data_IF_668819383974
#
_entry.id   IF_668819383974
#
_cell.length_a   1.000
_cell.length_b   1.000
_cell.length_c   1.000
_cell.angle_alpha   90.00
_cell.angle_beta   90.00
_cell.angle_gamma   90.00
#
_symmetry.space_group_name_H-M   'P 1'
#
loop_
_entity.id
_entity.type
_entity.pdbx_description
1 polymer ?
#
# COMPACT_ATOMS: atom_id res chain seq x y z
N UNK A 1 -37.55 57.99 19.71
CA UNK A 1 -37.65 56.84 19.87
C UNK A 1 -38.12 56.06 18.69
N UNK A 2 -37.00 55.69 17.59
CA UNK A 2 -37.77 55.35 16.51
C UNK A 2 -37.32 53.72 16.68
N UNK A 3 -38.22 53.00 17.21
CA UNK A 3 -38.65 51.31 16.57
C UNK A 3 -38.72 51.23 15.67
N UNK A 4 -37.52 50.93 14.56
CA UNK A 4 -37.53 50.57 13.60
C UNK A 4 -38.21 49.40 13.25
N UNK A 5 -38.95 49.42 12.56
CA UNK A 5 -39.66 48.24 12.35
C UNK A 5 -39.16 47.04 11.63
N UNK A 6 -38.21 46.60 12.42
CA UNK A 6 -37.79 45.06 12.10
C UNK A 6 -38.06 44.30 11.25
N UNK A 7 -38.83 44.28 9.98
CA UNK A 7 -39.67 43.05 9.21
C UNK A 7 -38.62 42.08 9.06
N UNK A 8 -38.84 41.06 9.85
CA UNK A 8 -37.95 39.63 10.04
C UNK A 8 -38.12 39.30 8.96
N UNK A 9 -37.34 38.76 7.95
CA UNK A 9 -37.22 38.18 6.84
C UNK A 9 -37.42 36.76 6.82
N UNK A 10 -38.56 35.99 7.03
CA UNK A 10 -39.38 34.94 7.31
C UNK A 10 -38.75 33.64 6.30
N UNK A 11 -38.40 33.79 5.12
CA UNK A 11 -38.01 32.99 4.53
C UNK A 11 -36.60 33.00 5.22
N UNK A 12 -35.77 34.17 4.78
CA UNK A 12 -34.20 33.48 6.31
C UNK A 12 -34.02 32.74 7.09
N UNK A 13 -35.06 33.73 8.15
CA UNK A 13 -35.34 32.70 9.02
C UNK A 13 -35.68 31.04 9.02
N UNK A 14 -36.49 30.83 8.19
CA UNK A 14 -36.86 29.58 7.54
C UNK A 14 -35.58 28.79 7.52
N UNK A 15 -34.72 29.39 6.21
CA UNK A 15 -33.56 28.77 5.59
C UNK A 15 -32.51 28.55 6.65
N UNK A 16 -32.31 29.18 7.74
CA UNK A 16 -31.55 28.92 8.68
C UNK A 16 -31.79 27.96 9.91
N UNK A 17 -32.96 28.26 10.27
CA UNK A 17 -33.67 26.41 10.71
C UNK A 17 -33.44 25.39 10.16
N UNK A 18 -33.77 25.24 9.05
CA UNK A 18 -33.71 24.10 8.25
C UNK A 18 -32.08 23.79 7.69
N UNK A 19 -31.21 24.61 8.01
CA UNK A 19 -29.53 24.28 7.61
C UNK A 19 -29.13 24.14 9.22
N UNK A 20 -29.69 24.52 10.35
CA UNK A 20 -29.15 24.26 11.54
C UNK A 20 -29.66 22.82 11.74
N UNK A 21 -30.23 22.29 11.52
CA UNK A 21 -31.37 20.99 11.58
C UNK A 21 -30.51 20.14 10.67
N UNK A 22 -30.31 20.66 9.59
CA UNK A 22 -29.15 19.81 8.44
C UNK A 22 -27.80 19.08 8.97
N UNK A 23 -26.87 20.44 9.58
CA UNK A 23 -25.75 20.54 10.38
C UNK A 23 -26.26 19.39 11.69
N UNK A 24 -26.84 19.55 12.26
CA UNK A 24 -27.22 18.49 13.58
C UNK A 24 -27.67 17.07 13.06
N UNK A 25 -28.12 16.97 12.14
CA UNK A 25 -28.41 15.62 11.93
C UNK A 25 -26.58 15.46 11.07
N UNK A 26 -26.55 15.85 10.70
CA UNK A 26 -24.77 15.60 9.97
C UNK A 26 -23.67 14.98 11.41
N UNK A 27 -23.81 15.80 12.12
CA UNK A 27 -23.08 16.27 13.62
C UNK A 27 -23.69 14.65 13.85
N UNK A 28 -25.27 13.98 14.26
CA UNK A 28 -25.43 12.78 14.90
C UNK A 28 -25.02 11.64 14.17
N UNK A 29 -24.61 11.83 12.99
CA UNK A 29 -24.67 10.34 11.90
C UNK A 29 -23.06 10.32 11.93
N UNK A 30 -21.61 11.58 12.26
CA UNK A 30 -20.45 11.21 12.20
C UNK A 30 -20.43 10.89 13.75
N UNK A 31 -21.27 11.15 15.10
CA UNK A 31 -20.61 10.97 16.56
C UNK A 31 -21.21 9.91 16.64
N UNK A 32 -22.38 9.41 16.95
CA UNK A 32 -23.21 8.48 17.00
C UNK A 32 -23.47 7.62 16.18
N UNK A 33 -24.40 8.09 15.29
CA UNK A 33 -25.01 7.29 13.95
C UNK A 33 -25.59 6.17 13.88
N UNK A 34 -26.54 5.27 13.66
CA UNK A 34 -27.55 4.43 13.34
C UNK A 34 -27.35 3.26 14.98
N UNK A 35 -26.23 3.34 14.93
CA UNK A 35 -25.77 1.90 16.20
C UNK A 35 -24.89 2.56 17.27
N UNK A 36 -24.79 4.07 17.40
CA UNK A 36 -24.13 4.49 18.59
C UNK A 36 -22.14 4.39 18.30
N UNK A 37 -21.91 3.68 17.33
CA UNK A 37 -20.70 3.99 17.12
C UNK A 37 -19.87 4.86 16.17
N UNK A 38 -20.55 5.85 15.71
CA UNK A 38 -20.12 6.73 14.52
C UNK A 38 -20.10 6.25 12.98
N UNK A 39 -19.03 7.45 12.84
CA UNK A 39 -18.34 7.32 11.65
C UNK A 39 -17.21 6.42 11.82
N UNK A 40 -16.81 5.12 10.82
CA UNK A 40 -15.68 4.69 11.29
C UNK A 40 -14.37 5.66 10.60
N UNK A 41 -13.33 5.17 11.37
CA UNK A 41 -12.13 6.13 10.93
C UNK A 41 -11.45 5.87 9.98
N UNK A 42 -11.39 4.78 9.37
CA UNK A 42 -10.91 3.98 7.99
C UNK A 42 -11.37 2.77 8.08
N UNK A 43 -11.04 2.20 6.54
CA UNK A 43 -12.64 0.96 6.01
C UNK A 43 -11.07 0.04 5.26
N UNK A 44 -11.52 -1.42 5.16
CA UNK A 44 -10.76 -2.16 4.81
C UNK A 44 -11.45 -2.99 3.69
N UNK A 45 -10.92 -3.21 2.05
CA UNK A 45 -11.35 -3.56 1.34
C UNK A 45 -10.10 -4.92 1.38
N UNK A 46 -10.62 -5.74 0.96
CA UNK A 46 -9.79 -7.60 0.69
C UNK A 46 -9.76 -8.08 0.37
N UNK A 47 -8.65 -8.13 -0.89
CA UNK A 47 -8.64 -9.11 -1.54
C UNK A 47 -8.08 -10.42 -1.32
N UNK A 48 -8.54 -11.70 -1.55
CA UNK A 48 -8.69 -13.12 -1.70
C UNK A 48 -9.39 -13.59 -0.14
N UNK A 49 -9.06 -15.18 -0.17
CA UNK A 49 -9.13 -16.24 1.10
C UNK A 49 -8.65 -15.67 1.79
N UNK A 50 -7.33 -16.08 1.87
CA UNK A 50 -6.43 -16.01 3.00
C UNK A 50 -5.98 -15.05 3.60
N UNK A 51 -5.95 -13.84 2.59
CA UNK A 51 -6.18 -12.38 3.61
C UNK A 51 -7.10 -12.13 4.22
N UNK A 52 -8.34 -12.24 3.81
CA UNK A 52 -9.75 -12.33 4.37
C UNK A 52 -10.08 -13.05 5.72
N UNK A 53 -9.27 -14.65 5.63
CA UNK A 53 -9.38 -15.03 6.79
C UNK A 53 -8.43 -14.16 8.12
N UNK A 54 -7.65 -13.78 7.77
CA UNK A 54 -6.68 -12.55 8.76
C UNK A 54 -7.17 -11.77 9.14
N UNK A 55 -7.82 -10.96 8.11
CA UNK A 55 -8.64 -9.35 8.01
C UNK A 55 -10.07 -9.44 8.50
N UNK A 56 -10.49 -10.12 8.02
CA UNK A 56 -12.05 -10.54 8.64
C UNK A 56 -12.39 -11.18 9.48
N UNK A 57 -11.39 -11.78 9.92
CA UNK A 57 -11.98 -12.83 11.30
C UNK A 57 -12.65 -12.78 12.40
N UNK A 58 -13.77 -13.50 12.56
CA UNK A 58 -15.08 -13.79 13.75
C UNK A 58 -14.85 -13.93 14.59
N UNK A 59 -14.92 -13.86 15.91
CA UNK A 59 -15.36 -12.25 16.82
C UNK A 59 -13.79 -11.31 16.73
N UNK A 60 -12.85 -11.97 16.16
CA UNK A 60 -11.34 -11.11 16.51
C UNK A 60 -10.90 -10.58 15.90
N UNK A 61 -11.80 -9.73 15.03
CA UNK A 61 -10.91 -8.91 13.69
C UNK A 61 -10.08 -7.89 15.08
N UNK A 62 -8.78 -8.05 14.04
CA UNK A 62 -7.87 -7.35 14.41
C UNK A 62 -7.88 -5.81 14.28
N UNK A 63 -8.37 -5.66 13.29
CA UNK A 63 -8.08 -3.75 13.15
C UNK A 63 -9.61 -3.18 13.28
N UNK A 64 -10.82 -4.07 13.91
CA UNK A 64 -12.11 -3.65 14.66
C UNK A 64 -12.28 -2.41 13.75
N UNK A 65 -12.51 -2.25 12.52
CA UNK A 65 -13.48 -1.56 11.43
C UNK A 65 -13.97 -2.41 10.43
N UNK A 66 -14.74 -1.83 9.67
CA UNK A 66 -15.48 -2.38 8.48
C UNK A 66 -14.54 -2.97 7.74
N UNK A 67 -14.58 -4.23 7.35
CA UNK A 67 -13.93 -5.14 6.12
C UNK A 67 -15.36 -5.83 5.43
N UNK A 68 -14.66 -5.43 3.99
CA UNK A 68 -15.67 -5.77 2.56
C UNK A 68 -14.50 -6.85 1.98
N UNK A 69 -14.59 -7.64 1.57
CA UNK A 69 -13.93 -8.81 1.13
C UNK A 69 -14.27 -9.12 -0.35
N UNK A 70 -13.43 -9.24 -1.12
CA UNK A 70 -13.73 -9.59 -2.62
C UNK A 70 -13.17 -10.85 -2.75
N UNK A 71 -13.75 -11.89 -3.30
CA UNK A 71 -13.18 -13.50 -3.84
C UNK A 71 -12.83 -13.45 -5.28
N UNK A 72 -13.28 -12.30 -6.38
CA UNK A 72 -13.73 -12.57 -7.76
C UNK A 72 -12.03 -12.08 -8.44
N UNK A 73 -11.46 -11.36 -7.62
CA UNK A 73 -10.22 -10.52 -8.12
C UNK A 73 -10.84 -8.97 -8.83
N UNK A 74 -11.89 -9.10 -8.70
CA UNK A 74 -12.60 -7.46 -8.87
C UNK A 74 -12.24 -5.93 -7.56
N UNK A 75 -11.33 -6.58 -5.83
CA UNK A 75 -10.92 -5.35 -5.38
C UNK A 75 -10.62 -4.33 -5.72
N UNK A 76 -9.86 -4.02 -6.86
CA UNK A 76 -9.90 -2.85 -7.35
C UNK A 76 -10.50 -2.13 -7.35
N UNK A 77 -11.71 -2.41 -8.29
CA UNK A 77 -13.16 -1.51 -8.44
C UNK A 77 -13.76 -1.57 -7.36
N UNK A 78 -13.85 -2.33 -5.93
CA UNK A 78 -14.44 -2.29 -4.92
C UNK A 78 -13.93 -0.97 -4.46
N UNK A 79 -12.84 -1.26 -4.26
CA UNK A 79 -12.16 -0.32 -3.49
C UNK A 79 -12.42 1.59 -3.97
N UNK A 80 -12.40 1.44 -5.24
CA UNK A 80 -12.77 2.80 -6.25
C UNK A 80 -14.03 3.11 -5.68
N UNK A 81 -15.25 1.93 -5.83
CA UNK A 81 -16.80 2.85 -5.31
C UNK A 81 -17.07 2.93 -4.07
N UNK A 82 -15.85 2.01 -3.34
CA UNK A 82 -16.47 2.97 -1.73
C UNK A 82 -15.59 3.86 -1.57
N UNK A 83 -14.32 4.15 -1.71
CA UNK A 83 -13.53 5.42 -1.80
C UNK A 83 -14.73 6.61 -2.58
N UNK A 84 -15.37 6.66 -3.81
CA UNK A 84 -16.05 7.65 -4.67
C UNK A 84 -17.47 7.74 -3.74
N UNK A 85 -18.04 6.82 -2.94
CA UNK A 85 -19.15 6.67 -2.15
C UNK A 85 -18.58 7.69 -1.06
N UNK A 86 -17.23 7.20 -0.34
CA UNK A 86 -16.92 8.46 1.23
C UNK A 86 -16.73 9.65 0.12
N UNK A 87 -15.92 9.84 -0.81
CA UNK A 87 -15.18 11.65 -0.88
C UNK A 87 -16.84 11.95 -1.46
N UNK A 88 -17.71 11.36 -1.95
CA UNK A 88 -19.04 12.41 -2.22
C UNK A 88 -19.99 12.37 -1.22
N UNK A 89 -19.99 11.87 0.11
CA UNK A 89 -20.69 11.70 1.30
C UNK A 89 -19.60 12.99 2.51
N UNK A 90 -18.01 13.52 2.54
CA UNK A 90 -17.49 14.28 2.71
C UNK A 90 -17.92 15.48 2.10
N UNK A 91 -18.02 15.48 0.55
CA UNK A 91 -18.11 16.57 -0.38
C UNK A 91 -19.80 17.18 0.15
N UNK A 92 -20.85 16.56 0.46
CA UNK A 92 -21.96 16.86 0.88
C UNK A 92 -21.86 17.33 1.97
N UNK A 93 -21.07 16.95 2.65
CA UNK A 93 -20.82 17.49 4.08
C UNK A 93 -20.28 19.10 4.65
N UNK A 94 -18.87 18.89 3.57
CA UNK A 94 -18.20 20.74 3.13
C UNK A 94 -19.20 21.25 2.83
N UNK A 95 -20.11 20.77 1.80
CA UNK A 95 -20.71 21.96 1.18
C UNK A 95 -21.93 22.12 2.17
N UNK A 96 -22.16 21.81 3.09
CA UNK A 96 -23.26 22.05 3.94
C UNK A 96 -22.42 23.01 5.37
N UNK A 97 -21.46 22.75 5.38
CA UNK A 97 -20.78 23.23 6.10
C UNK A 97 -20.28 25.09 5.71
N UNK A 98 -19.93 24.68 4.67
CA UNK A 98 -19.40 26.08 3.76
C UNK A 98 -20.62 27.04 3.45
N UNK A 99 -21.89 25.94 2.97
CA UNK A 99 -23.16 26.55 3.19
C UNK A 99 -23.53 27.46 4.76
N UNK A 100 -23.34 27.19 5.97
CA UNK A 100 -23.57 27.47 6.68
C UNK A 100 -22.52 28.80 7.05
N UNK A 101 -21.43 28.88 6.64
CA UNK A 101 -20.76 30.14 6.74
C UNK A 101 -21.34 31.08 6.38
N UNK A 102 -21.58 30.74 4.95
CA UNK A 102 -22.18 31.83 4.11
C UNK A 102 -23.72 32.54 4.42
N UNK A 103 -23.99 31.91 5.27
CA UNK A 103 -25.53 32.30 5.54
C UNK A 103 -24.91 33.12 7.23
N UNK A 104 -23.93 32.53 7.96
CA UNK A 104 -23.57 33.95 8.85
C UNK A 104 -23.00 34.88 8.40
N UNK A 105 -21.79 34.90 7.55
CA UNK A 105 -20.90 35.83 7.11
C UNK A 105 -21.61 36.79 6.48
N UNK A 106 -22.84 36.55 5.55
CA UNK A 106 -23.64 36.88 4.39
C UNK A 106 -22.61 38.48 3.54
N UNK A 107 -22.08 37.17 2.93
CA UNK A 107 -20.82 38.72 1.73
C UNK A 107 -21.73 38.51 0.79
N UNK A 108 -21.16 39.83 -0.06
CA UNK A 108 -22.06 40.37 -1.14
C UNK A 108 -21.74 39.08 -2.52
N UNK A 109 -22.92 38.64 -2.94
CA UNK A 109 -22.58 37.94 -4.35
C UNK A 109 -23.00 36.52 -3.84
N UNK A 110 -23.93 36.49 -2.36
CA UNK A 110 -24.69 35.33 -1.74
C UNK A 110 -24.92 34.24 -2.75
N UNK A 111 -26.56 34.56 -3.42
CA UNK A 111 -26.63 33.60 -4.13
C UNK A 111 -25.89 32.95 -5.30
N UNK A 112 -25.13 33.45 -5.67
CA UNK A 112 -24.08 33.06 -7.19
C UNK A 112 -23.50 32.63 -6.02
N UNK A 113 -22.76 32.59 -4.98
CA UNK A 113 -22.02 31.36 -4.18
C UNK A 113 -22.49 30.16 -3.64
N UNK A 114 -23.80 30.46 -3.45
CA UNK A 114 -25.10 29.15 -3.13
C UNK A 114 -25.04 28.26 -3.90
N UNK A 115 -25.43 28.83 -5.27
CA UNK A 115 -25.36 28.05 -6.35
C UNK A 115 -24.30 27.34 -6.61
N UNK A 116 -23.08 27.97 -6.79
CA UNK A 116 -21.47 27.52 -7.03
C UNK A 116 -21.27 26.20 -6.49
N UNK A 117 -21.73 26.37 -4.85
CA UNK A 117 -21.70 25.53 -4.39
C UNK A 117 -22.60 23.81 -4.29
N UNK A 118 -23.46 24.25 -5.00
CA UNK A 118 -24.55 23.21 -5.58
C UNK A 118 -23.50 22.07 -6.66
N UNK A 119 -22.58 22.81 -6.90
CA UNK A 119 -21.72 22.11 -8.45
C UNK A 119 -20.06 21.62 -7.45
N UNK A 120 -19.99 21.85 -6.20
CA UNK A 120 -18.46 21.17 -5.49
C UNK A 120 -19.04 19.60 -6.04
N UNK A 121 -17.62 19.73 -6.28
CA UNK A 121 -16.96 18.39 -6.60
C UNK A 121 -15.57 17.81 -5.42
N UNK A 122 -15.09 16.66 -5.13
CA UNK A 122 -14.29 16.49 -4.27
C UNK A 122 -13.01 16.90 -4.75
N UNK A 123 -12.60 17.16 -6.09
CA UNK A 123 -11.56 17.55 -6.21
C UNK A 123 -11.44 19.01 -5.85
N UNK A 124 -11.94 19.82 -5.28
CA UNK A 124 -12.25 21.11 -5.04
C UNK A 124 -12.31 21.39 -3.60
N UNK A 125 -12.21 20.14 -3.20
CA UNK A 125 -11.81 20.33 -1.28
C UNK A 125 -10.47 21.02 -1.21
N UNK A 126 -10.28 21.45 -0.13
CA UNK A 126 -8.97 21.56 0.59
C UNK A 126 -8.61 20.75 0.92
N UNK A 127 -6.97 20.41 1.11
CA UNK A 127 -6.72 19.15 1.89
C UNK A 127 -7.03 18.86 3.29
N UNK A 128 -7.33 20.10 4.27
CA UNK A 128 -8.03 19.93 5.09
C UNK A 128 -9.74 19.66 5.31
N UNK A 129 -10.18 19.46 4.61
CA UNK A 129 -11.43 19.02 4.04
C UNK A 129 -11.24 17.68 3.30
N UNK A 130 -10.54 17.70 2.96
CA UNK A 130 -10.14 16.02 2.11
C UNK A 130 -9.86 14.65 3.15
N UNK A 131 -8.96 15.19 4.41
CA UNK A 131 -8.77 14.64 5.55
C UNK A 131 -9.67 14.29 6.49
N UNK A 132 -10.89 14.83 5.98
CA UNK A 132 -12.30 14.19 6.77
C UNK A 132 -12.91 13.33 5.99
N UNK A 133 -12.15 12.44 4.89
CA UNK A 133 -12.54 11.61 4.48
C UNK A 133 -11.92 10.42 4.90
N UNK A 134 -12.94 9.48 5.48
CA UNK A 134 -11.79 8.02 6.19
C UNK A 134 -10.98 7.64 5.02
N UNK A 135 -9.68 7.08 4.72
CA UNK A 135 -8.88 6.85 3.99
C UNK A 135 -9.38 4.87 4.38
N UNK A 136 -9.27 4.73 2.97
CA UNK A 136 -9.57 3.15 2.43
C UNK A 136 -8.00 2.38 2.10
N UNK A 137 -8.08 1.27 2.93
CA UNK A 137 -7.35 0.78 2.42
C UNK A 137 -7.72 -0.81 1.72
N UNK A 138 -7.47 -1.26 0.66
CA UNK A 138 -7.13 -2.30 -0.34
C UNK A 138 -6.34 -2.92 0.29
N UNK A 139 -6.30 -4.36 0.94
CA UNK A 139 -5.45 -5.49 1.11
C UNK A 139 -5.50 -6.38 0.68
N UNK A 140 -4.28 -6.67 -0.06
CA UNK A 140 -4.05 -8.33 -1.15
C UNK A 140 -2.72 -8.98 -0.38
N UNK A 141 -2.66 -10.26 -1.75
CA UNK A 141 -1.75 -10.79 -1.74
C UNK A 141 -1.08 -10.37 -2.87
N UNK A 142 0.12 -10.48 -3.57
CA UNK A 142 1.02 -9.99 -4.28
C UNK A 142 0.11 -10.89 -5.94
N UNK A 143 -0.20 -12.37 -5.07
CA UNK A 143 -0.88 -13.56 -6.07
C UNK A 143 -2.21 -13.27 -6.69
N UNK A 144 -3.12 -11.98 -5.94
CA UNK A 144 -4.21 -11.87 -6.22
C UNK A 144 -4.29 -10.44 -7.33
N UNK A 145 -3.25 -9.62 -6.57
CA UNK A 145 -3.53 -8.46 -7.10
C UNK A 145 -2.60 -8.02 -8.40
N UNK A 146 -1.43 -9.31 -8.41
CA UNK A 146 -0.70 -9.20 -9.65
C UNK A 146 -1.31 -9.89 -10.55
N UNK A 147 -1.84 -11.32 -10.40
CA UNK A 147 -2.53 -11.75 -11.44
C UNK A 147 -4.01 -11.61 -11.97
N UNK A 148 -4.71 -11.31 -11.00
CA UNK A 148 -5.80 -11.46 -11.61
C UNK A 148 -6.79 -10.12 -11.63
N UNK A 149 -6.03 -9.57 -10.21
CA UNK A 149 -6.54 -7.68 -10.17
C UNK A 149 -5.47 -6.92 -11.25
N UNK A 150 -4.57 -7.42 -11.21
CA UNK A 150 -3.54 -6.26 -12.20
C UNK A 150 -3.97 -5.14 -12.98
N UNK A 151 -4.68 -5.12 -13.99
CA UNK A 151 -5.27 -4.26 -14.88
C UNK A 151 -6.19 -3.19 -13.92
N UNK A 152 -6.99 -3.14 -12.90
CA UNK A 152 -7.72 -2.75 -12.12
C UNK A 152 -6.92 -2.02 -10.93
N UNK A 153 -5.48 -2.99 -10.65
CA UNK A 153 -4.36 -1.85 -9.37
C UNK A 153 -4.05 -0.84 -10.46
N UNK A 154 -3.29 -1.40 -12.07
CA UNK A 154 -2.95 -0.31 -12.85
C UNK A 154 -3.90 0.46 -13.22
N UNK A 155 -5.31 0.99 -13.37
CA UNK A 155 -6.06 2.02 -13.20
C UNK A 155 -6.38 2.70 -12.30
N UNK A 156 -6.10 1.85 -10.95
CA UNK A 156 -6.20 2.75 -9.58
C UNK A 156 -5.26 3.50 -9.19
N UNK A 157 -3.94 2.85 -9.47
CA UNK A 157 -2.62 3.60 -9.48
C UNK A 157 -2.69 4.98 -10.47
N UNK A 158 -3.41 4.73 -11.41
CA UNK A 158 -3.26 6.12 -12.35
C UNK A 158 -4.48 7.42 -12.30
N UNK A 159 -5.42 6.77 -11.82
CA UNK A 159 -6.86 7.48 -10.56
C UNK A 159 -5.97 8.33 -10.30
N UNK A 160 -7.11 9.12 -9.78
CA UNK A 160 -6.82 10.47 -9.03
C UNK A 160 -7.04 9.78 -7.62
N UNK A 161 -7.62 8.76 -7.04
CA UNK A 161 -8.34 8.64 -6.11
C UNK A 161 -7.54 8.23 -5.22
N UNK A 162 -7.85 9.02 -3.47
CA UNK A 162 -6.94 8.37 -2.45
C UNK A 162 -7.13 6.83 -1.65
N UNK A 163 -6.73 6.03 -2.97
CA UNK A 163 -6.68 4.54 -2.23
C UNK A 163 -5.40 4.63 -1.74
N UNK A 164 -5.70 3.54 -0.85
CA UNK A 164 -3.84 3.26 -0.23
C UNK A 164 -4.06 0.94 -0.27
N UNK A 165 -2.89 1.22 -0.96
CA UNK A 165 -3.11 -0.42 -1.59
C UNK A 165 -2.09 -0.76 -0.98
N UNK A 166 -2.26 -1.79 0.24
CA UNK A 166 -1.49 -2.83 0.89
C UNK A 166 -1.00 -4.07 0.35
N UNK A 167 -0.41 -4.18 0.25
CA UNK A 167 0.04 -5.58 -0.81
C UNK A 167 1.84 -6.24 0.13
N UNK A 168 0.47 -7.92 0.67
CA UNK A 168 1.55 -8.43 1.08
C UNK A 168 2.00 -9.78 0.54
N UNK A 169 3.87 -9.18 0.08
CA UNK A 169 4.56 -9.86 -0.89
C UNK A 169 5.57 -11.25 -0.26
N UNK A 170 5.44 -12.44 -0.92
CA UNK A 170 6.24 -13.30 -0.28
C UNK A 170 7.54 -13.96 -0.98
N UNK A 171 8.04 -12.33 -1.71
CA UNK A 171 9.78 -12.72 -2.72
C UNK A 171 9.32 -13.89 -3.54
N UNK A 172 8.45 -14.23 -4.62
CA UNK A 172 8.46 -15.15 -5.33
C UNK A 172 9.46 -14.78 -6.39
N UNK A 173 10.15 -15.50 -6.49
CA UNK A 173 11.63 -14.35 -7.24
C UNK A 173 11.49 -15.34 -8.57
N UNK A 174 10.74 -16.33 -9.20
CA UNK A 174 10.84 -17.09 -10.38
C UNK A 174 11.39 -17.80 -10.56
N UNK A 175 11.96 -18.62 -9.24
CA UNK A 175 12.80 -19.57 -8.91
C UNK A 175 12.36 -21.20 -8.92
N UNK A 176 10.59 -20.76 -8.26
CA UNK A 176 9.88 -22.33 -8.21
C UNK A 176 8.86 -22.13 -9.37
N UNK A 177 8.96 -23.03 -9.87
CA UNK A 177 7.71 -23.77 -11.02
C UNK A 177 7.06 -23.39 -11.33
N UNK A 178 6.64 -22.11 -11.71
CA UNK A 178 5.24 -21.51 -11.86
C UNK A 178 4.32 -22.12 -12.87
N UNK A 179 3.22 -22.70 -12.47
CA UNK A 179 2.55 -22.58 -13.39
C UNK A 179 2.26 -21.82 -14.38
N UNK A 180 2.11 -22.49 -15.72
CA UNK A 180 2.36 -21.08 -16.70
C UNK A 180 1.02 -20.30 -16.86
N UNK A 181 0.17 -20.36 -15.87
CA UNK A 181 -0.83 -19.38 -15.56
C UNK A 181 -0.65 -18.09 -14.10
N UNK A 182 0.72 -18.68 -13.45
CA UNK A 182 1.65 -17.84 -12.62
C UNK A 182 2.01 -16.54 -12.87
N UNK A 183 1.69 -15.60 -13.83
CA UNK A 183 2.43 -14.40 -14.31
C UNK A 183 2.51 -13.84 -12.91
N UNK A 184 3.67 -13.31 -12.41
CA UNK A 184 4.14 -12.44 -11.17
C UNK A 184 4.86 -11.03 -11.81
N UNK A 185 4.11 -9.96 -11.42
CA UNK A 185 4.86 -9.04 -11.98
C UNK A 185 5.21 -8.61 -10.50
N UNK A 186 6.33 -7.61 -10.57
CA UNK A 186 6.88 -7.17 -9.71
C UNK A 186 6.13 -5.80 -9.34
N UNK A 187 5.05 -6.26 -8.15
CA UNK A 187 3.75 -5.10 -8.36
C UNK A 187 4.93 -3.97 -7.92
N UNK A 188 5.92 -3.25 -6.93
CA UNK A 188 6.33 -2.07 -6.82
C UNK A 188 6.80 -1.37 -7.64
N UNK A 189 8.15 -2.45 -8.50
CA UNK A 189 8.29 -1.84 -9.67
C UNK A 189 7.20 -1.48 -10.77
N UNK A 190 6.64 -1.99 -10.86
CA UNK A 190 5.23 -2.33 -12.03
C UNK A 190 4.21 -0.65 -11.36
N UNK A 191 4.13 -0.66 -10.07
CA UNK A 191 3.29 0.61 -9.48
C UNK A 191 4.06 2.16 -9.51
N UNK A 192 5.74 1.92 -9.71
CA UNK A 192 6.71 2.91 -10.05
C UNK A 192 7.17 3.52 -11.16
N UNK A 193 6.58 1.99 -11.83
CA UNK A 193 6.91 3.03 -13.86
C UNK A 193 5.29 4.24 -13.82
N UNK A 194 4.52 3.83 -13.24
CA UNK A 194 3.13 4.44 -13.55
C UNK A 194 3.12 5.59 -12.96
N UNK A 195 4.73 6.31 -12.35
CA UNK A 195 4.86 7.50 -11.71
C UNK A 195 3.82 8.37 -11.14
N UNK A 196 2.63 7.93 -11.04
CA UNK A 196 1.60 9.33 -10.29
C UNK A 196 0.92 8.40 -9.35
N UNK A 197 1.37 7.54 -8.27
CA UNK A 197 1.30 7.10 -7.20
C UNK A 197 2.74 7.05 -6.39
N UNK A 198 2.40 7.38 -4.50
CA UNK A 198 2.90 7.21 -3.99
C UNK A 198 3.43 5.96 -3.69
N UNK A 199 4.75 5.31 -3.81
CA UNK A 199 5.20 3.30 -3.81
C UNK A 199 6.42 3.33 -2.50
N UNK A 200 5.99 1.91 -2.15
CA UNK A 200 7.16 2.08 -1.23
C UNK A 200 7.16 0.48 -1.15
N UNK A 201 8.43 -0.56 -1.06
CA UNK A 201 8.55 -1.56 -1.16
C UNK A 201 9.38 -1.72 0.26
N UNK A 202 8.85 -2.38 1.38
CA UNK A 202 9.33 -2.50 2.40
C UNK A 202 9.00 -4.20 3.18
N UNK A 203 9.38 -4.21 4.34
CA UNK A 203 10.17 -5.54 4.83
C UNK A 203 9.50 -5.58 6.22
N UNK A 204 8.63 -6.56 7.04
CA UNK A 204 8.46 -6.76 8.00
C UNK A 204 9.73 -6.54 8.94
N UNK A 205 10.92 -6.94 8.37
CA UNK A 205 12.19 -7.29 8.92
C UNK A 205 12.66 -5.99 9.45
N UNK A 206 12.14 -4.48 8.76
CA UNK A 206 12.33 -3.42 9.00
C UNK A 206 11.23 -2.61 9.23
N UNK A 207 11.07 -2.69 10.80
CA UNK A 207 9.82 -2.15 11.65
C UNK A 207 9.73 -0.15 11.39
N UNK A 208 11.06 -0.01 10.98
CA UNK A 208 10.90 1.71 10.86
C UNK A 208 10.28 1.98 9.42
N UNK A 209 11.12 1.22 8.66
CA UNK A 209 11.35 1.60 7.23
C UNK A 209 9.65 1.27 6.64
N UNK A 210 9.29 0.53 7.49
CA UNK A 210 7.63 -0.26 6.99
C UNK A 210 7.02 0.60 7.68
N UNK A 211 7.09 1.20 8.93
CA UNK A 211 6.19 2.40 9.87
C UNK A 211 6.14 4.04 9.31
N UNK A 212 7.53 3.78 8.58
CA UNK A 212 7.76 5.33 8.15
C UNK A 212 6.70 5.48 6.41
N UNK A 213 6.85 4.69 5.92
CA UNK A 213 6.33 4.31 4.47
C UNK A 213 4.83 3.76 4.58
N UNK A 214 4.23 3.41 5.35
CA UNK A 214 2.61 3.51 5.81
C UNK A 214 2.82 4.75 6.11
N UNK A 215 3.13 5.47 6.61
CA UNK A 215 2.63 7.17 7.31
C UNK A 215 2.54 7.86 6.25
N UNK A 216 3.50 7.86 5.18
CA UNK A 216 3.97 9.01 4.30
C UNK A 216 2.39 8.08 3.15
N UNK A 217 2.31 6.93 2.70
CA UNK A 217 1.41 6.13 1.96
C UNK A 217 0.09 7.16 2.16
N UNK A 218 -0.34 6.93 3.80
CA UNK A 218 -1.56 7.79 4.23
C UNK A 218 -1.78 9.02 3.79
N UNK A 219 -0.72 10.01 4.18
CA UNK A 219 -0.50 11.58 4.08
C UNK A 219 -0.50 11.97 2.29
N UNK A 220 -0.59 10.61 1.73
CA UNK A 220 -0.63 11.17 0.59
C UNK A 220 -1.69 11.73 -0.39
N UNK A 221 -2.12 12.67 -0.49
CA UNK A 221 -3.32 12.63 -1.09
C UNK A 221 -3.57 11.65 -1.94
N UNK A 222 -3.08 11.22 -3.08
CA UNK A 222 -3.62 10.78 -4.12
C UNK A 222 -3.44 8.66 -3.74
N UNK A 223 -3.73 8.16 -4.79
CA UNK A 223 -3.56 6.54 -4.83
C UNK A 223 -1.70 6.04 -3.95
N UNK A 224 -1.71 5.42 -3.56
CA UNK A 224 -0.42 5.03 -3.19
C UNK A 224 -0.52 3.64 -2.58
N UNK A 225 0.85 2.86 -3.03
CA UNK A 225 0.78 1.69 -2.95
C UNK A 225 2.21 1.19 -2.02
N UNK A 226 1.85 0.46 -0.74
CA UNK A 226 2.95 -0.16 0.31
C UNK A 226 2.98 -1.45 -0.55
N UNK A 227 4.18 -1.99 -1.02
CA UNK A 227 4.19 -3.77 -1.14
C UNK A 227 5.15 -3.79 -0.05
N UNK A 228 4.82 -5.18 1.15
CA UNK A 228 5.04 -5.57 2.44
C UNK A 228 6.06 -6.93 1.95
N UNK A 229 7.09 -7.13 2.29
CA UNK A 229 7.66 -8.38 2.18
C UNK A 229 7.26 -9.10 3.28
N UNK A 230 6.30 -10.43 3.57
CA UNK A 230 5.77 -10.69 4.48
C UNK A 230 5.61 -12.36 4.32
N UNK A 231 6.91 -13.04 4.87
CA UNK A 231 7.19 -14.46 4.28
C UNK A 231 6.16 -15.04 4.84
N UNK A 232 6.01 -16.04 4.56
CA UNK A 232 5.27 -17.77 5.02
C UNK A 232 5.75 -18.64 5.86
N UNK A 233 6.00 -19.02 6.81
CA UNK A 233 7.22 -19.66 7.42
C UNK A 233 6.48 -21.21 6.91
N UNK A 234 5.23 -21.64 6.96
CA UNK A 234 4.47 -23.14 6.62
C UNK A 234 4.88 -23.06 4.81
N UNK A 235 5.11 -21.81 4.27
CA UNK A 235 5.07 -22.10 2.84
C UNK A 235 6.35 -22.07 2.33
N UNK A 236 7.46 -21.40 2.96
CA UNK A 236 8.27 -20.83 2.75
C UNK A 236 9.81 -22.09 3.19
N UNK A 237 9.10 -22.95 4.29
CA UNK A 237 9.67 -24.01 4.92
C UNK A 237 10.88 -23.55 5.80
N UNK A 238 10.74 -22.75 6.69
CA UNK A 238 11.53 -22.64 8.03
C UNK A 238 10.30 -22.44 9.35
N UNK A 239 11.43 -22.47 10.58
CA UNK A 239 10.84 -22.30 11.59
C UNK A 239 10.05 -20.96 11.84
N UNK A 240 8.94 -20.64 12.67
CA UNK A 240 8.56 -19.31 12.99
C UNK A 240 8.58 -18.44 13.73
N UNK A 241 9.94 -18.82 14.76
CA UNK A 241 10.35 -17.95 15.35
C UNK A 241 11.64 -17.28 14.46
N UNK A 242 11.80 -17.95 13.45
CA UNK A 242 12.82 -17.18 12.29
C UNK A 242 12.41 -16.22 11.06
N UNK A 243 11.07 -15.76 11.09
CA UNK A 243 10.28 -14.94 10.62
C UNK A 243 11.03 -13.67 10.22
N UNK A 244 11.04 -13.26 11.48
CA UNK A 244 11.55 -11.78 11.64
C UNK A 244 13.47 -11.53 10.92
N UNK A 245 13.87 -12.64 11.35
CA UNK A 245 15.48 -12.78 10.75
C UNK A 245 15.49 -13.05 9.51
N UNK A 246 14.69 -13.80 8.96
CA UNK A 246 14.81 -14.18 7.47
C UNK A 246 14.05 -13.04 6.76
N UNK A 247 13.64 -12.25 7.28
CA UNK A 247 12.98 -10.86 6.39
C UNK A 247 14.00 -9.50 6.46
N UNK A 248 15.17 -9.67 7.43
CA UNK A 248 16.03 -8.91 7.88
C UNK A 248 16.95 -9.29 6.88
N UNK A 249 17.54 -10.90 6.87
CA UNK A 249 18.26 -11.30 5.94
C UNK A 249 17.85 -10.97 4.44
N UNK A 250 16.99 -11.23 4.12
CA UNK A 250 16.12 -10.83 2.81
C UNK A 250 16.81 -9.43 2.38
N UNK A 251 16.68 -8.30 3.28
CA UNK A 251 17.63 -6.88 2.74
C UNK A 251 19.03 -7.00 3.02
N UNK A 252 19.39 -7.62 4.13
CA UNK A 252 21.11 -7.70 4.11
C UNK A 252 21.54 -8.59 3.24
N UNK A 253 21.01 -9.72 2.39
CA UNK A 253 21.70 -10.01 1.05
C UNK A 253 21.07 -9.19 0.27
N UNK A 254 20.22 -8.20 -0.32
CA UNK A 254 20.32 -7.98 -1.18
C UNK A 254 18.93 -8.44 -2.07
N UNK A 255 18.73 -9.20 -1.69
CA UNK A 255 17.60 -9.96 -2.69
C UNK A 255 16.40 -9.08 -2.75
N UNK A 256 15.76 -8.41 -1.50
CA UNK A 256 14.89 -7.37 -1.43
C UNK A 256 15.58 -6.15 -1.09
N UNK A 257 15.46 -5.22 -2.71
CA UNK A 257 15.52 -3.96 -2.42
C UNK A 257 14.29 -3.22 -1.33
N UNK A 258 14.80 -1.89 -0.40
CA UNK A 258 13.78 -0.87 0.29
C UNK A 258 14.05 -0.13 -0.76
N UNK A 259 12.62 0.66 -0.86
CA UNK A 259 12.20 2.06 -1.83
C UNK A 259 11.42 2.85 -1.41
N UNK A 260 11.25 4.15 -1.22
CA UNK A 260 10.04 4.55 -1.41
C UNK A 260 10.32 5.83 -2.20
N UNK A 261 8.71 6.14 -3.51
CA UNK A 261 8.88 7.25 -4.20
C UNK A 261 7.84 8.15 -3.93
N UNK A 262 8.29 8.84 -4.37
CA UNK A 262 7.11 10.31 -4.06
C UNK A 262 7.29 10.90 -5.04
N UNK A 263 5.91 11.22 -6.11
CA UNK A 263 5.74 11.47 -7.51
C UNK A 263 5.88 13.02 -6.81
N UNK A 264 5.68 13.76 -5.47
CA UNK A 264 5.32 15.15 -5.34
C UNK A 264 6.95 16.15 -5.26
N UNK A 265 7.95 14.70 -5.15
CA UNK A 265 9.20 14.97 -4.55
C UNK A 265 10.00 16.08 -5.29
N UNK A 266 10.41 17.18 -5.49
CA UNK A 266 11.12 17.73 -6.48
C UNK A 266 12.65 17.66 -6.79
N UNK A 267 12.91 17.30 -8.66
CA UNK A 267 13.66 17.18 -9.20
C UNK A 267 13.20 15.93 -9.94
N UNK A 268 14.46 15.47 -10.18
CA UNK A 268 14.13 14.48 -11.46
C UNK A 268 14.06 13.51 -11.41
N UNK A 269 13.79 12.21 -11.98
CA UNK A 269 12.48 10.94 -11.51
C UNK A 269 13.59 10.11 -10.84
N UNK A 270 15.20 10.10 -10.71
CA UNK A 270 15.74 9.16 -9.56
C UNK A 270 15.82 9.93 -8.09
N UNK A 271 15.67 11.39 -7.73
CA UNK A 271 15.72 12.58 -7.07
C UNK A 271 14.43 11.93 -6.28
N UNK A 272 13.25 11.21 -6.70
CA UNK A 272 12.31 10.97 -6.38
C UNK A 272 12.15 9.69 -5.71
N UNK A 273 13.25 8.90 -5.73
CA UNK A 273 13.50 7.72 -4.86
C UNK A 273 14.35 7.51 -3.92
N UNK A 274 14.00 7.58 -2.80
CA UNK A 274 15.10 7.15 -1.77
C UNK A 274 15.07 5.34 -1.39
N UNK A 275 16.42 5.38 -1.53
CA UNK A 275 16.66 3.50 -1.18
C UNK A 275 17.51 3.37 0.15
N UNK A 276 16.65 4.73 1.04
CA UNK A 276 17.15 4.13 2.70
C UNK A 276 16.61 3.07 3.19
N UNK A 277 17.45 2.20 4.10
CA UNK A 277 17.34 1.27 5.01
C UNK A 277 18.16 -0.18 3.98
N UNK A 278 18.83 0.36 3.05
CA UNK A 278 19.39 -0.80 2.08
C UNK A 278 20.72 -0.81 2.78
N UNK A 279 21.89 -1.84 2.39
CA UNK A 279 23.03 -1.87 2.80
C UNK A 279 23.50 -1.15 1.85
N UNK A 280 24.73 -0.12 1.95
CA UNK A 280 25.66 0.27 1.11
C UNK A 280 26.09 -0.50 0.21
N UNK A 281 25.79 0.33 -1.07
CA UNK A 281 26.25 -0.18 -2.64
C UNK A 281 28.19 -0.69 -2.76
N UNK A 282 29.15 -0.38 -1.70
CA UNK A 282 30.23 -0.75 -1.49
C UNK A 282 30.91 -1.66 -0.78
N UNK A 283 29.46 -1.74 0.16
CA UNK A 283 29.50 -2.94 1.27
C UNK A 283 29.50 -4.17 1.03
N UNK A 284 30.48 -4.96 1.64
CA UNK A 284 30.38 -6.45 1.67
C UNK A 284 29.50 -6.50 1.96
N UNK A 285 28.80 -8.17 1.92
CA UNK A 285 27.53 -8.84 1.89
C UNK A 285 27.47 -9.45 3.43
N UNK A 286 27.79 -8.88 4.38
CA UNK A 286 28.66 -9.45 5.92
C UNK A 286 26.93 -8.95 6.73
N UNK A 287 27.04 -10.25 7.39
CA UNK A 287 25.95 -10.93 8.21
C UNK A 287 26.10 -10.84 9.72
N UNK A 288 26.85 -11.20 10.34
CA UNK A 288 27.44 -11.75 11.61
C UNK A 288 28.53 -11.00 12.07
N UNK A 289 29.34 -10.74 13.24
CA UNK A 289 30.33 -11.06 13.89
C UNK A 289 31.89 -11.08 13.46
N UNK A 290 31.61 -12.33 12.81
CA UNK A 290 32.67 -13.14 12.13
C UNK A 290 32.95 -12.86 10.66
N UNK A 291 32.85 -11.94 10.11
CA UNK A 291 33.13 -11.50 8.65
C UNK A 291 32.54 -11.96 7.93
N UNK A 292 31.87 -12.97 7.98
CA UNK A 292 31.11 -13.99 7.19
C UNK A 292 29.95 -13.26 6.02
N UNK A 293 30.58 -13.59 4.57
CA UNK A 293 29.86 -13.11 3.17
C UNK A 293 28.47 -13.45 3.25
N UNK A 294 27.60 -12.81 3.66
CA UNK A 294 26.26 -13.41 3.14
C UNK A 294 25.56 -12.72 2.05
N UNK A 295 24.95 -14.15 0.77
CA UNK A 295 24.71 -13.49 0.18
C UNK A 295 23.00 -14.60 -0.02
N UNK A 296 22.58 -13.20 -1.55
CA UNK A 296 20.97 -13.99 -1.89
C UNK A 296 20.92 -15.27 -1.85
N UNK A 297 21.88 -16.71 -1.98
CA UNK A 297 21.70 -17.90 -2.27
C UNK A 297 21.99 -18.16 -0.95
N UNK A 298 22.61 -17.96 0.27
CA UNK A 298 22.53 -18.09 1.36
C UNK A 298 21.26 -17.94 2.22
N UNK A 299 20.99 -16.85 2.35
CA UNK A 299 19.40 -16.60 2.46
C UNK A 299 18.34 -17.68 1.57
N UNK A 300 18.38 -17.67 0.11
CA UNK A 300 17.76 -18.88 -0.37
C UNK A 300 17.71 -20.21 0.22
N UNK A 301 19.42 -20.67 0.72
CA UNK A 301 19.49 -22.05 1.11
C UNK A 301 18.75 -22.27 2.46
N UNK A 302 18.58 -21.19 3.11
CA UNK A 302 17.91 -21.19 4.32
C UNK A 302 16.30 -21.60 4.30
N UNK A 303 15.79 -21.51 3.43
CA UNK A 303 14.24 -21.75 2.50
C UNK A 303 14.36 -23.02 2.13
N UNK A 304 13.69 -23.69 2.33
CA UNK A 304 12.84 -25.24 2.15
C UNK A 304 12.01 -25.25 0.96
N UNK A 305 11.36 -24.08 0.00
CA UNK A 305 10.60 -23.73 -1.10
C UNK A 305 11.96 -24.15 -1.91
N UNK A 306 13.47 -23.88 -1.77
CA UNK A 306 14.29 -22.91 -2.97
C UNK A 306 15.51 -24.65 -2.66
N UNK A 307 15.17 -25.70 -2.09
CA UNK A 307 15.96 -26.93 -1.73
C UNK A 307 15.99 -27.86 -2.69
N UNK A 308 14.91 -27.83 -3.91
CA UNK A 308 15.70 -28.29 -5.05
C UNK A 308 16.94 -27.96 -5.75
N UNK A 309 17.31 -26.48 -6.00
CA UNK A 309 18.14 -25.82 -6.46
C UNK A 309 19.21 -26.15 -5.94
N UNK A 310 19.63 -26.87 -4.64
CA UNK A 310 20.77 -27.21 -3.73
C UNK A 310 20.91 -28.47 -3.64
N UNK A 311 22.50 -29.22 -4.10
CA UNK A 311 22.70 -30.55 -3.91
C UNK A 311 24.18 -30.18 -3.37
N UNK A 312 23.99 -31.13 -2.19
CA UNK A 312 25.63 -31.89 -1.83
C UNK A 312 26.71 -31.45 -2.82
N UNK A 313 27.75 -30.89 -2.84
CA UNK A 313 29.14 -30.66 -3.31
C UNK A 313 29.85 -32.09 -3.95
N UNK A 314 29.90 -32.63 -2.93
CA UNK A 314 30.66 -34.07 -3.16
C UNK A 314 30.23 -34.92 -4.23
N UNK A 315 28.64 -34.73 -4.95
CA UNK A 315 27.28 -34.96 -5.77
C UNK A 315 28.02 -34.55 -7.33
N UNK A 316 28.54 -33.22 -6.98
CA UNK A 316 28.39 -32.12 -8.54
C UNK A 316 29.07 -32.63 -9.50
N UNK A 317 28.99 -32.70 -11.06
CA UNK A 317 29.20 -33.35 -12.32
C UNK A 317 31.14 -32.82 -11.94
N UNK A 318 31.66 -33.81 -12.78
CA UNK A 318 33.05 -33.04 -12.67
C UNK A 318 33.51 -31.79 -13.69
N UNK A 319 32.15 -31.60 -14.48
CA UNK A 319 32.33 -30.32 -14.83
C UNK A 319 32.28 -29.03 -14.44
N UNK A 320 31.46 -29.42 -13.31
CA UNK A 320 30.71 -28.16 -12.47
C UNK A 320 32.55 -27.32 -12.15
N UNK A 321 31.82 -26.05 -12.12
CA UNK A 321 33.42 -25.21 -11.36
C UNK A 321 32.49 -23.81 -10.89
N UNK A 322 33.54 -23.67 -9.54
CA UNK A 322 33.04 -22.25 -9.11
C UNK A 322 32.86 -21.03 -10.05
N UNK A 323 31.67 -20.13 -9.17
CA UNK A 323 31.07 -19.15 -10.07
C UNK A 323 32.42 -17.84 -10.45
N UNK A 324 32.85 -17.92 -9.36
CA UNK A 324 34.06 -16.93 -9.94
C UNK A 324 35.40 -17.56 -10.85
N UNK A 325 35.34 -18.87 -10.94
CA UNK A 325 36.24 -19.63 -11.99
C UNK A 325 35.70 -19.06 -13.29
N UNK A 326 34.38 -19.43 -13.33
CA UNK A 326 33.90 -19.18 -14.42
C UNK A 326 33.22 -18.22 -15.23
N UNK A 327 33.48 -16.98 -14.21
CA UNK A 327 33.54 -15.95 -15.09
C UNK A 327 34.85 -15.31 -15.74
N UNK A 328 35.67 -15.81 -15.14
CA UNK A 328 37.44 -15.62 -15.44
C UNK A 328 37.36 -16.57 -17.20
N UNK A 329 36.13 -17.50 -17.33
CA UNK A 329 36.60 -18.53 -18.66
C UNK A 329 35.99 -17.73 -19.93
N UNK A 330 36.66 -18.10 -20.98
CA UNK A 330 35.89 -17.89 -22.14
C UNK A 330 34.72 -18.44 -22.38
N UNK A 331 34.51 -18.02 -23.56
CA UNK A 331 33.26 -18.41 -24.35
C UNK A 331 33.59 -20.07 -24.75
N UNK A 332 35.07 -20.64 -24.68
CA UNK A 332 35.15 -21.68 -25.38
C UNK A 332 35.33 -22.57 -23.83
N UNK A 333 36.01 -22.39 -22.72
CA UNK A 333 36.44 -22.82 -21.35
C UNK A 333 34.89 -22.68 -21.16
N UNK A 334 34.10 -22.29 -21.39
CA UNK A 334 32.78 -22.31 -20.38
C UNK A 334 31.82 -23.33 -21.10
N UNK A 335 32.08 -23.85 -22.14
CA UNK A 335 30.92 -24.85 -22.76
C UNK A 335 31.18 -26.17 -21.97
N UNK A 336 30.16 -26.73 -22.00
CA UNK A 336 29.84 -28.16 -21.10
C UNK A 336 30.24 -27.88 -19.77
N UNK A 337 30.26 -26.54 -18.82
CA UNK A 337 30.64 -26.45 -17.66
C UNK A 337 29.60 -25.44 -16.91
N UNK A 338 29.22 -26.16 -15.86
CA UNK A 338 27.98 -25.45 -14.97
C UNK A 338 28.88 -24.57 -13.51
N UNK A 339 28.31 -23.16 -13.77
CA UNK A 339 28.60 -22.39 -12.33
C UNK A 339 28.07 -23.42 -11.16
N UNK A 340 28.69 -23.03 -9.99
CA UNK A 340 28.03 -23.42 -8.70
C UNK A 340 28.37 -22.40 -7.87
N UNK A 341 27.68 -21.75 -6.74
CA UNK A 341 28.03 -21.34 -5.77
C UNK A 341 28.09 -22.38 -4.52
N UNK A 342 29.36 -22.50 -3.94
CA UNK A 342 29.53 -23.33 -2.74
C UNK A 342 28.82 -22.75 -1.47
N UNK A 343 28.26 -23.22 -0.36
CA UNK A 343 27.39 -22.75 0.72
C UNK A 343 28.16 -23.89 1.84
N UNK A 344 28.80 -22.90 2.54
CA UNK A 344 28.90 -23.86 4.15
C UNK A 344 28.16 -23.94 4.83
N UNK A 345 28.20 -25.12 5.26
CA UNK A 345 26.81 -25.72 6.19
C UNK A 345 28.04 -25.32 7.21
N UNK A 346 27.49 -24.42 8.17
CA UNK A 346 28.11 -23.42 9.72
C UNK A 346 27.97 -24.45 10.28
#
# INVERSE_FOLDING_TARGET
TDTADQTIDTRYLKRLIDLSGQVDAARERLVTGKHGLGRARYGIAVSGSRTAAWAASFPRNPFQVPVVVDMSGAAGQLAAGLVEGHLDETTEMVRLLRLARLEIDRPDGLDWKRDALKALHWEELEPEELELCPPLILLGSDEMLAARGLSQLVWLLNSRLPVKVLVLSSLEMGLVEASVNDARAGIGLLALAQRNAFVAQTSIGDAVHFGDSVMQALAFDGPALVQVYAPSPSRDGYAIDELVEQSVRAVAARTLPLFRYDPRAEGVFGSRISLDGNPQSDSLLVVNDDDVTYTPVDWAFAQGRFATHFKPLGQSAPSSVPVHEWFALDAAGRRGKTAFVAIEDG
#
